data_IF_576760864802
#
_entry.id   IF_576760864802
#
_cell.length_a   1.000
_cell.length_b   1.000
_cell.length_c   1.000
_cell.angle_alpha   90.00
_cell.angle_beta   90.00
_cell.angle_gamma   90.00
#
_symmetry.space_group_name_H-M   'P 1'
#
loop_
_entity.id
_entity.type
_entity.pdbx_description
1 polymer ?
#
# COMPACT_ATOMS: atom_id res chain seq x y z
N UNK A 1 -24.59 -20.68 -8.84
CA UNK A 1 -24.95 -19.63 -7.65
C UNK A 1 -24.28 -18.56 -8.15
N UNK A 2 -24.34 -17.42 -8.79
CA UNK A 2 -23.26 -16.29 -9.31
C UNK A 2 -23.29 -15.25 -7.84
N UNK A 3 -21.82 -15.26 -7.40
CA UNK A 3 -21.54 -14.96 -6.51
C UNK A 3 -21.82 -13.35 -6.30
N UNK A 4 -22.71 -12.64 -5.52
CA UNK A 4 -22.99 -10.97 -5.30
C UNK A 4 -22.15 -10.13 -5.22
N UNK A 5 -20.85 -10.73 -5.67
CA UNK A 5 -19.30 -10.04 -5.26
C UNK A 5 -18.63 -9.07 -6.76
N UNK A 6 -19.21 -9.13 -7.81
CA UNK A 6 -18.92 -8.55 -8.92
C UNK A 6 -19.99 -7.45 -9.79
N UNK A 7 -19.99 -6.68 -8.86
CA UNK A 7 -20.77 -5.53 -9.04
C UNK A 7 -19.58 -4.17 -9.03
N UNK A 8 -19.51 -3.77 -10.43
CA UNK A 8 -18.26 -2.55 -10.04
C UNK A 8 -18.48 -1.70 -9.40
N UNK A 9 -18.03 -1.17 -8.17
CA UNK A 9 -17.97 -0.35 -7.28
C UNK A 9 -18.33 1.23 -7.81
N UNK A 10 -18.74 1.88 -7.11
CA UNK A 10 -19.29 3.78 -7.43
C UNK A 10 -17.80 4.39 -6.97
N UNK A 11 -17.74 5.78 -7.06
CA UNK A 11 -16.46 6.32 -7.11
C UNK A 11 -17.15 7.01 -5.66
N UNK A 12 -18.18 6.96 -4.89
CA UNK A 12 -18.55 6.92 -3.88
C UNK A 12 -17.94 6.15 -2.74
N UNK A 13 -18.33 4.64 -3.50
CA UNK A 13 -17.60 3.33 -2.75
C UNK A 13 -15.82 3.83 -2.74
N UNK A 14 -15.47 3.72 -3.95
CA UNK A 14 -14.11 3.87 -3.92
C UNK A 14 -13.84 4.92 -3.30
N UNK A 15 -14.36 6.24 -2.87
CA UNK A 15 -13.60 7.30 -1.98
C UNK A 15 -13.88 6.86 -0.57
N UNK A 16 -14.99 6.24 -0.19
CA UNK A 16 -15.09 5.27 1.27
C UNK A 16 -13.91 4.45 1.57
N UNK A 17 -13.57 3.75 0.28
CA UNK A 17 -12.31 2.83 0.83
C UNK A 17 -10.99 2.57 0.62
N UNK A 18 -10.50 4.04 -0.48
CA UNK A 18 -9.59 4.26 -0.91
C UNK A 18 -8.90 5.62 0.12
N UNK A 19 -7.38 5.62 0.18
CA UNK A 19 -6.46 7.12 0.79
C UNK A 19 -7.05 8.21 -0.21
N UNK A 20 -7.47 8.95 -0.09
CA UNK A 20 -7.30 10.35 -0.86
C UNK A 20 -6.39 10.71 -2.34
N UNK A 21 -4.97 10.00 -1.42
CA UNK A 21 -4.45 10.19 -2.53
C UNK A 21 -4.29 8.53 -3.72
N UNK A 22 -4.65 7.53 -2.78
CA UNK A 22 -4.64 6.16 -3.74
C UNK A 22 -6.50 6.78 -4.48
N UNK A 23 -7.37 7.52 -4.26
CA UNK A 23 -8.21 7.88 -5.01
C UNK A 23 -7.74 8.61 -6.24
N UNK A 24 -6.89 9.92 -5.73
CA UNK A 24 -6.60 10.47 -6.72
C UNK A 24 -6.01 9.82 -8.24
N UNK A 25 -4.77 8.56 -7.59
CA UNK A 25 -4.22 8.20 -8.37
C UNK A 25 -5.23 7.06 -9.28
N UNK A 26 -5.36 5.77 -8.65
CA UNK A 26 -6.19 4.95 -9.02
C UNK A 26 -7.64 5.17 -9.60
N UNK A 27 -8.14 6.69 -9.37
CA UNK A 27 -9.43 6.98 -10.16
C UNK A 27 -9.23 8.28 -10.77
N UNK A 28 -9.12 9.19 -10.59
CA UNK A 28 -8.76 10.41 -11.39
C UNK A 28 -7.43 10.65 -12.25
N UNK A 29 -6.71 9.58 -12.22
CA UNK A 29 -5.47 9.36 -13.32
C UNK A 29 -4.14 10.03 -12.65
N UNK A 30 -4.14 10.55 -11.74
CA UNK A 30 -2.73 11.53 -10.91
C UNK A 30 -1.30 10.68 -11.08
N UNK A 31 -0.76 11.48 -10.80
CA UNK A 31 0.92 10.72 -10.97
C UNK A 31 1.29 11.64 -9.36
N UNK A 32 2.03 10.17 -8.55
CA UNK A 32 2.69 10.75 -7.34
C UNK A 32 3.90 11.29 -7.91
N UNK A 33 4.97 12.59 -7.16
CA UNK A 33 6.19 12.98 -7.38
C UNK A 33 7.00 12.15 -7.86
N UNK A 34 7.99 12.13 -8.63
CA UNK A 34 8.83 11.26 -8.75
C UNK A 34 9.76 11.30 -7.59
N UNK A 35 10.27 10.37 -6.74
CA UNK A 35 11.12 9.87 -6.21
C UNK A 35 10.41 9.86 -4.49
N UNK A 36 9.58 10.08 -4.52
CA UNK A 36 8.96 10.39 -2.83
C UNK A 36 8.17 8.93 -2.88
N UNK A 37 7.90 7.97 -3.85
CA UNK A 37 7.06 6.84 -3.87
C UNK A 37 7.42 5.59 -2.98
N UNK A 38 6.64 5.13 -1.72
CA UNK A 38 7.48 3.78 -1.45
C UNK A 38 8.02 2.78 -1.91
N UNK A 39 7.58 2.64 -2.84
CA UNK A 39 8.11 1.34 -4.76
C UNK A 39 9.28 1.63 -5.11
N UNK A 40 9.56 3.01 -5.09
CA UNK A 40 10.24 3.56 -6.18
C UNK A 40 11.61 2.89 -5.78
N UNK A 41 12.76 2.91 -4.31
CA UNK A 41 13.65 1.84 -4.38
C UNK A 41 13.84 0.92 -3.30
N UNK A 42 12.56 0.70 -3.13
CA UNK A 42 12.20 -0.26 -2.43
C UNK A 42 12.66 -2.29 -3.02
N UNK A 43 12.74 -2.95 -2.97
CA UNK A 43 13.32 -4.23 -3.83
C UNK A 43 12.66 -5.32 -2.80
N UNK A 44 12.16 -5.61 -2.50
CA UNK A 44 11.13 -6.47 -1.35
C UNK A 44 10.47 -8.03 -2.62
N UNK A 45 10.75 -8.95 -2.13
CA UNK A 45 10.26 -10.02 -2.96
C UNK A 45 8.80 -10.39 -2.29
N UNK A 46 8.04 -10.96 -3.53
CA UNK A 46 7.05 -11.14 -3.54
C UNK A 46 6.08 -10.44 -4.83
N UNK A 47 4.62 -10.43 -4.69
CA UNK A 47 3.84 -10.06 -5.55
C UNK A 47 3.06 -8.53 -5.58
N UNK A 48 3.78 -8.05 -5.69
CA UNK A 48 2.77 -6.28 -5.85
C UNK A 48 1.42 -6.49 -6.40
N UNK A 49 0.49 -6.24 -5.59
CA UNK A 49 -1.04 -6.55 -6.00
C UNK A 49 -1.86 -5.08 -6.18
N UNK A 50 -2.74 -4.77 -6.93
CA UNK A 50 -3.66 -3.21 -6.68
C UNK A 50 -3.89 -3.18 -5.30
N UNK A 51 -3.74 -2.04 -5.19
CA UNK A 51 -3.72 -1.16 -3.97
C UNK A 51 -5.38 -1.04 -3.39
N UNK A 52 -6.42 -0.99 -5.10
CA UNK A 52 -7.23 -0.90 -4.29
C UNK A 52 -8.23 -1.88 -4.28
N UNK A 53 -8.21 -3.00 -5.11
CA UNK A 53 -8.74 -4.30 -5.34
C UNK A 53 -8.06 -5.23 -4.82
N UNK A 54 -6.77 -5.07 -4.37
CA UNK A 54 -6.28 -6.53 -3.90
C UNK A 54 -5.31 -7.67 -4.90
N UNK A 55 -6.06 -7.61 -6.67
CA UNK A 55 -5.73 -8.24 -7.63
C UNK A 55 -3.99 -8.21 -7.90
N UNK A 56 -3.14 -9.73 -7.73
CA UNK A 56 -2.12 -9.61 -8.17
C UNK A 56 -1.91 -8.87 -9.65
N UNK A 57 -0.77 -7.87 -9.36
CA UNK A 57 -0.29 -7.19 -10.59
C UNK A 57 0.92 -7.60 -11.32
N UNK A 58 2.25 -7.89 -10.10
CA UNK A 58 3.60 -7.67 -10.74
C UNK A 58 4.29 -8.47 -9.87
N UNK A 59 5.03 -9.39 -10.44
CA UNK A 59 6.52 -9.89 -9.44
C UNK A 59 7.45 -8.94 -9.03
N UNK A 60 8.11 -9.39 -7.61
CA UNK A 60 9.43 -8.41 -7.88
C UNK A 60 10.37 -8.84 -8.64
N UNK A 61 10.36 -10.10 -9.37
CA UNK A 61 11.32 -10.27 -10.38
C UNK A 61 11.06 -9.49 -11.69
N UNK A 62 10.11 -9.20 -11.64
CA UNK A 62 9.97 -8.45 -12.86
C UNK A 62 10.53 -6.77 -12.47
N UNK A 63 10.68 -6.48 -11.42
CA UNK A 63 11.27 -5.07 -11.02
C UNK A 63 12.20 -4.40 -11.46
N UNK A 64 12.63 -3.74 -11.70
CA UNK A 64 14.51 -2.95 -11.85
C UNK A 64 14.43 -1.53 -11.74
N UNK A 65 15.35 -1.07 -11.51
CA UNK A 65 16.03 0.31 -11.79
C UNK A 65 16.35 0.59 -12.64
N UNK A 66 15.42 1.38 -13.22
CA UNK A 66 15.18 2.26 -14.44
C UNK A 66 15.63 3.76 -14.06
N UNK A 67 15.89 4.23 -12.59
CA UNK A 67 15.99 5.23 -12.74
C UNK A 67 14.92 6.27 -12.97
N UNK A 68 13.67 6.26 -13.36
CA UNK A 68 12.17 6.93 -13.59
C UNK A 68 11.68 7.99 -12.59
N UNK A 69 12.09 7.47 -11.33
CA UNK A 69 11.38 7.93 -9.90
C UNK A 69 10.13 7.40 -9.61
N UNK A 70 9.66 6.48 -10.29
CA UNK A 70 8.64 5.25 -10.03
C UNK A 70 9.26 4.29 -10.19
N UNK A 71 8.83 3.08 -9.65
CA UNK A 71 8.55 1.46 -9.29
C UNK A 71 8.77 1.43 -10.84
N UNK A 72 9.47 0.64 -11.19
CA UNK A 72 9.66 -0.03 -12.46
C UNK A 72 9.46 -1.50 -12.78
N UNK A 73 9.12 -1.86 -13.75
CA UNK A 73 8.72 -3.34 -14.05
C UNK A 73 8.61 -3.33 -15.76
N UNK A 74 9.50 -4.79 -15.95
CA UNK A 74 9.53 -5.02 -17.21
C UNK A 74 8.18 -6.05 -18.39
N UNK A 75 7.23 -6.40 -16.95
CA UNK A 75 6.44 -6.90 -17.47
C UNK A 75 5.34 -7.60 -16.25
N UNK A 76 4.13 -7.20 -16.30
CA UNK A 76 2.80 -7.84 -15.59
C UNK A 76 2.56 -8.51 -15.92
N UNK A 77 1.97 -9.40 -14.33
CA UNK A 77 1.22 -10.67 -14.48
C UNK A 77 0.36 -11.18 -16.06
N UNK A 78 0.07 -11.78 -16.04
CA UNK A 78 -0.69 -12.44 -17.59
C UNK A 78 -2.36 -11.92 -17.32
N UNK A 79 -2.60 -10.99 -18.02
CA UNK A 79 -4.09 -10.60 -18.00
C UNK A 79 -4.62 -9.54 -17.08
N UNK A 80 -3.66 -9.39 -16.18
CA UNK A 80 -3.64 -8.38 -15.05
C UNK A 80 -3.55 -6.93 -15.19
N UNK A 81 -3.18 -6.62 -16.28
CA UNK A 81 -3.01 -5.12 -16.54
C UNK A 81 -3.82 -4.84 -18.09
N UNK A 82 -4.99 -4.19 -18.05
CA UNK A 82 -5.43 -3.56 -19.22
C UNK A 82 -4.47 -1.85 -19.85
N UNK A 83 -4.13 -2.08 -21.21
CA UNK A 83 -3.15 -0.76 -22.03
C UNK A 83 -4.24 -0.13 -22.70
N UNK A 84 -3.92 1.41 -22.45
CA UNK A 84 -4.60 1.99 -23.77
C UNK A 84 -3.91 2.83 -24.06
N UNK A 85 -3.35 3.06 -25.32
CA UNK A 85 -2.47 3.91 -25.82
C UNK A 85 -3.21 5.03 -25.39
N UNK A 86 -2.21 6.32 -25.38
CA UNK A 86 -2.19 7.59 -25.03
C UNK A 86 -2.89 8.24 -26.81
N UNK A 87 -3.47 9.41 -26.72
CA UNK A 87 -3.75 9.76 -27.86
C UNK A 87 -2.24 10.54 -28.93
N UNK A 88 -1.68 10.57 -28.44
CA UNK A 88 -0.05 11.30 -29.27
C UNK A 88 0.36 9.93 -29.43
N UNK A 89 0.40 8.71 -28.88
CA UNK A 89 1.26 7.79 -28.91
C UNK A 89 2.75 7.71 -28.21
N UNK A 90 2.56 8.55 -27.26
CA UNK A 90 4.09 8.96 -26.30
C UNK A 90 3.94 7.77 -25.47
N UNK A 91 3.26 7.07 -25.17
CA UNK A 91 2.91 6.06 -24.03
C UNK A 91 1.95 5.32 -24.29
N UNK A 92 1.42 4.21 -23.10
CA UNK A 92 0.38 3.68 -23.03
C UNK A 92 0.05 3.45 -21.61
N UNK A 93 -0.98 3.94 -20.91
CA UNK A 93 -1.63 4.11 -19.73
C UNK A 93 -2.09 2.73 -19.52
N UNK A 94 -1.49 1.59 -18.35
CA UNK A 94 -1.80 0.92 -17.95
C UNK A 94 -2.78 1.18 -16.44
N UNK A 95 -3.93 0.52 -16.73
CA UNK A 95 -4.87 0.09 -15.58
C UNK A 95 -4.99 -1.10 -14.84
N UNK A 96 -5.39 -1.74 -13.72
CA UNK A 96 -5.51 -2.70 -12.79
C UNK A 96 -6.90 -3.53 -13.88
N UNK A 97 -7.00 -4.37 -14.47
CA UNK A 97 -8.00 -5.28 -15.13
C UNK A 97 -9.15 -5.37 -14.48
N UNK A 98 -9.10 -5.65 -13.14
CA UNK A 98 -10.15 -6.09 -12.11
C UNK A 98 -10.60 -4.75 -12.01
N UNK A 99 -10.26 -3.39 -11.31
CA UNK A 99 -11.37 -2.84 -11.01
C UNK A 99 -10.96 -1.18 -11.72
N UNK A 100 -10.47 -1.21 -13.13
CA UNK A 100 -10.08 0.24 -13.73
C UNK A 100 -9.24 0.60 -12.94
N UNK A 101 -8.60 0.46 -12.13
CA UNK A 101 -7.80 1.41 -11.07
C UNK A 101 -6.28 1.76 -12.43
N UNK A 102 -6.33 3.08 -12.21
CA UNK A 102 -5.12 3.77 -13.04
C UNK A 102 -3.48 3.71 -11.92
N UNK A 103 -2.84 2.62 -13.27
CA UNK A 103 -1.39 2.29 -12.02
C UNK A 103 -0.43 3.37 -12.64
N UNK A 104 0.04 3.88 -14.26
CA UNK A 104 1.00 4.66 -14.82
C UNK A 104 0.90 4.13 -15.62
N UNK A 105 2.09 4.26 -16.57
CA UNK A 105 2.36 4.28 -17.86
C UNK A 105 3.61 3.02 -18.56
N UNK A 106 3.30 2.60 -19.54
CA UNK A 106 4.29 1.29 -20.15
C UNK A 106 5.13 2.37 -21.50
N UNK A 107 6.47 2.59 -21.35
CA UNK A 107 7.34 2.93 -22.48
C UNK A 107 7.96 1.90 -22.74
N UNK A 108 8.48 1.95 -24.23
CA UNK A 108 9.23 0.58 -24.93
C UNK A 108 9.94 1.15 -25.83
N UNK A 109 11.20 0.59 -25.81
CA UNK A 109 12.40 0.73 -27.08
C UNK A 109 13.60 1.71 -26.57
N UNK A 110 13.53 1.94 -25.10
CA UNK A 110 14.48 2.78 -24.36
C UNK A 110 15.84 2.13 -24.23
N UNK A 111 15.69 0.83 -24.58
CA UNK A 111 17.21 0.22 -24.42
C UNK A 111 17.52 -0.20 -23.25
N UNK A 112 16.31 -0.92 -22.23
CA UNK A 112 16.76 -0.97 -20.94
C UNK A 112 16.99 -2.95 -21.25
N UNK A 113 18.06 -3.27 -20.46
CA UNK A 113 18.50 -4.49 -20.23
C UNK A 113 17.90 -5.51 -19.54
N UNK A 114 16.27 -5.27 -19.88
CA UNK A 114 15.34 -6.35 -19.49
C UNK A 114 15.24 -7.44 -20.91
N UNK A 115 13.97 -8.24 -20.29
CA UNK A 115 13.85 -9.22 -21.39
C UNK A 115 12.66 -8.81 -22.80
N UNK A 116 11.79 -7.81 -22.14
CA UNK A 116 10.98 -7.49 -22.97
C UNK A 116 11.16 -6.04 -23.26
N UNK A 117 12.17 -5.40 -23.22
CA UNK A 117 12.99 -3.86 -23.19
C UNK A 117 11.55 -2.72 -23.29
N UNK A 118 10.32 -2.87 -21.73
CA UNK A 118 9.30 -2.46 -21.76
C UNK A 118 9.43 -1.84 -20.37
N UNK A 119 8.87 -0.39 -19.86
CA UNK A 119 9.31 -0.03 -19.05
C UNK A 119 7.90 0.49 -18.38
N UNK A 120 7.02 -0.37 -17.54
CA UNK A 120 6.03 -0.30 -16.53
C UNK A 120 6.65 1.24 -15.59
N UNK A 121 6.36 2.25 -15.87
CA UNK A 121 6.40 3.23 -14.78
C UNK A 121 5.08 3.07 -14.00
N UNK A 122 5.55 2.76 -12.74
CA UNK A 122 4.32 2.62 -11.79
C UNK A 122 3.87 3.74 -11.04
N UNK A 123 2.86 3.97 -10.33
CA UNK A 123 2.76 4.40 -9.31
C UNK A 123 2.35 3.66 -7.95
N UNK A 124 3.62 3.88 -6.68
CA UNK A 124 3.54 3.55 -5.65
C UNK A 124 2.11 3.29 -5.21
N UNK A 125 1.70 4.17 -4.91
CA UNK A 125 0.07 4.21 -4.70
C UNK A 125 -1.16 3.10 -4.56
N UNK A 126 -0.77 3.04 -6.23
CA UNK A 126 -1.57 2.64 -6.87
C UNK A 126 -1.36 0.83 -6.76
N UNK A 127 -0.11 0.20 -6.10
CA UNK A 127 0.27 -1.53 -6.05
C UNK A 127 0.72 -1.45 -4.56
N UNK A 128 0.36 -2.29 -4.05
CA UNK A 128 1.14 -2.95 -2.28
C UNK A 128 1.93 -4.41 -2.75
N UNK A 129 2.97 -4.35 -2.20
CA UNK A 129 3.32 -5.74 -2.05
C UNK A 129 2.66 -6.06 -0.57
N UNK A 130 2.18 -7.61 -0.60
CA UNK A 130 1.79 -8.25 0.80
C UNK A 130 3.12 -8.80 1.52
N UNK A 131 3.02 -8.62 2.79
CA UNK A 131 4.08 -9.71 3.48
C UNK A 131 5.25 -8.00 3.73
N UNK A 132 5.23 -6.89 3.38
CA UNK A 132 5.20 -5.87 4.20
C UNK A 132 3.91 -6.23 5.34
N UNK A 133 2.74 -6.67 5.29
CA UNK A 133 2.11 -7.37 6.08
C UNK A 133 1.99 -8.40 6.97
N UNK A 134 3.54 -8.27 7.10
CA UNK A 134 3.99 -10.20 8.00
C UNK A 134 3.25 -10.22 9.19
N UNK A 135 2.65 -9.30 9.54
CA UNK A 135 1.72 -9.37 11.18
C UNK A 135 0.32 -9.04 10.86
N UNK A 136 -0.09 -8.86 9.78
CA UNK A 136 -1.42 -8.57 9.64
C UNK A 136 -2.74 -9.85 9.80
N UNK A 137 -2.01 -10.86 9.48
CA UNK A 137 -3.04 -12.45 9.82
C UNK A 137 -2.06 -12.89 10.85
N UNK A 138 -1.18 -12.34 11.69
CA UNK A 138 -0.40 -13.24 12.85
C UNK A 138 -1.03 -12.34 14.02
N UNK A 139 -1.51 -13.38 14.63
CA UNK A 139 -2.32 -13.01 16.34
C UNK A 139 -1.56 -13.37 17.64
N UNK A 140 -0.31 -13.87 17.50
CA UNK A 140 -0.08 -14.80 18.57
C UNK A 140 0.51 -13.79 20.07
N UNK A 141 0.01 -14.14 21.27
CA UNK A 141 0.04 -13.46 21.87
C UNK A 141 1.47 -12.93 22.50
N UNK A 142 1.65 -11.54 22.87
CA UNK A 142 2.92 -10.78 22.79
C UNK A 142 2.69 -9.18 22.56
N UNK A 143 3.96 -8.76 22.49
CA UNK A 143 4.44 -7.47 21.99
C UNK A 143 4.48 -7.10 20.49
N UNK A 144 4.05 -5.63 20.21
CA UNK A 144 4.92 -5.46 18.57
C UNK A 144 5.78 -3.83 19.17
N UNK A 145 6.89 -4.31 19.27
CA UNK A 145 7.67 -3.27 19.40
C UNK A 145 8.57 -2.63 18.02
N UNK A 146 9.01 -1.59 18.33
CA UNK A 146 9.47 -0.24 16.74
C UNK A 146 11.09 -1.60 16.38
N UNK A 147 10.69 -1.54 15.05
CA UNK A 147 11.52 -2.40 14.24
C UNK A 147 13.07 -1.52 14.33
N UNK A 148 12.84 -0.18 14.46
CA UNK A 148 14.25 0.37 14.69
C UNK A 148 14.98 0.87 16.06
N UNK A 149 14.05 0.82 17.03
CA UNK A 149 14.49 0.95 18.22
C UNK A 149 14.17 0.11 19.50
N UNK A 150 13.63 -0.73 19.14
CA UNK A 150 12.86 -1.99 19.72
C UNK A 150 12.18 -1.70 20.84
N UNK A 151 11.42 -0.15 21.21
CA UNK A 151 10.82 0.69 22.05
C UNK A 151 9.23 -0.41 21.99
N UNK A 152 8.41 -0.68 22.97
CA UNK A 152 7.07 -1.44 22.72
C UNK A 152 6.38 -0.13 22.42
N UNK A 153 5.66 -0.67 21.63
CA UNK A 153 4.48 0.19 20.39
C UNK A 153 3.07 -0.41 20.55
N UNK A 154 2.66 -1.75 20.67
CA UNK A 154 1.24 -2.08 20.72
C UNK A 154 1.55 -3.51 21.24
N UNK A 155 0.29 -3.73 22.47
CA UNK A 155 0.21 -5.12 22.81
C UNK A 155 -1.08 -6.07 21.54
N UNK A 156 -0.71 -7.23 21.75
CA UNK A 156 -1.56 -8.15 21.21
C UNK A 156 -2.54 -8.33 21.02
N UNK A 157 -3.20 -7.89 22.45
CA UNK A 157 -4.66 -7.35 22.91
C UNK A 157 -5.27 -6.30 22.56
N UNK A 158 -4.44 -5.13 21.98
CA UNK A 158 -5.02 -4.27 21.33
C UNK A 158 -5.33 -4.44 19.35
N UNK A 159 -4.89 -5.84 19.05
CA UNK A 159 -4.91 -6.18 17.50
C UNK A 159 -6.41 -6.41 17.60
N UNK A 160 -6.69 -6.55 16.15
CA UNK A 160 -7.67 -6.59 15.69
C UNK A 160 -7.92 -6.60 13.82
N UNK A 161 -8.89 -7.89 13.51
CA UNK A 161 -8.54 -8.31 11.77
C UNK A 161 -9.84 -6.20 11.48
N UNK A 162 -9.12 -5.41 10.66
CA UNK A 162 -9.82 -4.69 10.00
C UNK A 162 -9.87 -4.94 8.26
N UNK A 163 -9.49 -5.88 8.03
CA UNK A 163 -9.31 -5.86 6.07
C UNK A 163 -8.46 -4.89 5.82
N UNK A 164 -7.88 -4.31 6.35
CA UNK A 164 -6.81 -2.96 5.66
C UNK A 164 -5.81 -3.74 4.90
N UNK A 165 -5.47 -5.12 5.08
CA UNK A 165 -4.22 -5.80 4.96
C UNK A 165 -2.88 -5.78 5.43
N UNK A 166 -3.05 -4.94 6.59
CA UNK A 166 -1.50 -4.45 7.43
C UNK A 166 -1.92 -4.82 8.81
N UNK A 167 -1.08 -4.99 9.58
CA UNK A 167 -1.43 -5.06 11.12
C UNK A 167 -2.00 -3.80 11.50
N UNK A 168 -3.29 -4.24 12.18
CA UNK A 168 -4.09 -3.05 12.79
C UNK A 168 -4.45 -3.25 14.37
N UNK A 169 -4.17 -2.49 14.89
CA UNK A 169 -4.68 -2.47 16.03
C UNK A 169 -5.47 -0.81 16.80
N UNK A 170 -6.04 -1.47 17.87
CA UNK A 170 -7.36 -0.20 18.20
C UNK A 170 -6.83 0.85 19.28
N UNK A 171 -5.54 0.69 19.93
CA UNK A 171 -4.75 1.66 20.71
C UNK A 171 -3.47 0.69 20.60
N UNK A 172 -2.43 1.80 20.79
CA UNK A 172 -0.99 1.96 21.08
C UNK A 172 -0.90 1.93 23.08
N UNK A 173 0.35 1.69 22.80
CA UNK A 173 0.95 1.70 24.65
C UNK A 173 0.80 3.02 24.80
N UNK A 174 0.58 3.90 25.52
CA UNK A 174 0.48 5.34 26.03
C UNK A 174 1.79 5.88 26.04
N UNK A 175 1.74 7.01 25.54
CA UNK A 175 3.59 7.78 24.97
C UNK A 175 4.47 7.15 24.20
N UNK A 176 3.83 5.31 23.82
CA UNK A 176 5.14 4.98 22.47
C UNK A 176 4.76 5.76 20.97
N UNK A 177 3.62 6.51 20.99
CA UNK A 177 3.22 6.67 19.50
C UNK A 177 2.95 8.22 19.75
N UNK A 178 3.57 9.55 18.37
CA UNK A 178 3.28 10.61 18.16
C UNK A 178 2.30 10.56 17.20
N UNK A 179 1.16 11.69 17.02
CA UNK A 179 0.40 11.40 16.33
C UNK A 179 0.73 13.25 15.35
N UNK A 180 0.66 12.73 14.24
CA UNK A 180 0.78 14.19 13.67
C UNK A 180 -0.29 14.46 12.28
N UNK A 181 -1.54 15.43 11.86
CA UNK A 181 -2.33 15.47 11.61
C UNK A 181 -1.34 15.71 10.28
N UNK A 182 -2.13 15.58 9.47
CA UNK A 182 -2.22 16.37 8.08
C UNK A 182 -2.39 17.67 8.03
N UNK A 183 -2.35 18.76 6.82
CA UNK A 183 -2.37 19.96 6.96
C UNK A 183 -4.36 20.21 6.49
N UNK A 184 -4.50 19.21 5.78
CA UNK A 184 -5.86 18.57 5.72
C UNK A 184 -6.66 18.50 6.26
N UNK A 185 -6.37 18.09 7.27
CA UNK A 185 -7.03 16.85 8.95
C UNK A 185 -7.04 15.60 8.23
N UNK A 186 -7.29 15.23 7.20
CA UNK A 186 -8.52 14.07 7.01
C UNK A 186 -7.09 12.74 7.60
N UNK A 187 -5.73 13.24 7.71
CA UNK A 187 -5.02 11.75 8.07
C UNK A 187 -4.63 12.03 9.26
N UNK A 188 -4.18 11.05 10.09
CA UNK A 188 -2.97 11.40 11.12
C UNK A 188 -2.20 10.08 10.84
N UNK A 189 -0.84 10.66 10.78
CA UNK A 189 0.05 9.82 10.42
C UNK A 189 0.77 9.41 12.18
N UNK A 190 0.88 8.49 11.90
CA UNK A 190 2.01 7.66 13.68
C UNK A 190 3.47 7.81 13.38
N UNK A 191 4.08 7.69 14.45
CA UNK A 191 5.26 7.35 14.70
C UNK A 191 5.86 7.28 15.99
N UNK A 192 6.83 6.40 16.16
CA UNK A 192 7.66 6.17 16.94
C UNK A 192 7.77 7.18 17.83
N UNK A 193 7.54 7.27 19.17
CA UNK A 193 8.08 8.67 19.56
C UNK A 193 9.76 8.51 19.82
N UNK A 194 9.97 7.09 20.64
CA UNK A 194 11.49 7.15 21.08
C UNK A 194 12.33 7.87 19.99
N UNK A 195 12.07 7.44 18.48
CA UNK A 195 13.03 7.18 17.87
C UNK A 195 12.77 8.39 16.11
N UNK A 196 11.43 8.30 16.22
CA UNK A 196 10.63 9.12 14.87
C UNK A 196 10.64 8.52 13.87
N UNK A 197 10.81 6.93 13.82
CA UNK A 197 10.56 5.93 12.56
C UNK A 197 9.23 6.21 12.19
N UNK A 198 8.92 6.01 10.57
CA UNK A 198 7.51 5.49 11.00
C UNK A 198 7.04 4.50 11.02
N UNK A 199 5.38 4.40 11.30
CA UNK A 199 4.86 3.39 11.86
C UNK A 199 3.74 2.98 10.79
N UNK A 200 3.07 4.31 10.39
CA UNK A 200 1.30 4.05 9.13
C UNK A 200 0.83 5.14 10.18
N UNK A 201 -0.71 5.19 9.80
CA UNK A 201 -2.04 6.32 10.00
C UNK A 201 -2.56 5.19 10.99
N UNK A 202 -3.57 6.28 11.97
CA UNK A 202 -4.73 6.32 12.06
C UNK A 202 -5.61 6.67 11.63
N UNK A 203 -6.57 6.31 11.53
CA UNK A 203 -8.18 6.28 11.39
C UNK A 203 -9.10 6.56 12.46
N UNK A 204 -10.23 7.11 12.82
CA UNK A 204 -11.45 7.00 13.65
C UNK A 204 -12.75 7.06 13.43
N UNK A 205 -13.64 6.80 13.59
CA UNK A 205 -14.79 6.88 12.98
C UNK A 205 -15.15 5.66 12.07
N UNK A 206 -14.82 4.51 12.08
CA UNK A 206 -15.08 4.19 11.32
C UNK A 206 -16.08 2.50 11.07
N UNK A 207 -16.67 3.05 12.73
CA UNK A 207 -17.36 1.52 12.98
C UNK A 207 -17.15 0.35 13.07
N UNK A 208 -15.71 0.33 13.59
CA UNK A 208 -15.29 -1.22 14.51
C UNK A 208 -15.68 -1.25 16.03
N UNK A 209 -15.73 -2.67 15.80
CA UNK A 209 -16.52 -3.21 17.16
C UNK A 209 -15.06 -3.12 18.05
N UNK A 210 -14.51 -2.12 18.53
CA UNK A 210 -13.24 -1.76 19.20
C UNK A 210 -13.48 -0.63 20.47
N UNK A 211 -13.01 -1.06 21.23
CA UNK A 211 -13.23 0.12 22.68
C UNK A 211 -12.76 1.54 22.04
N UNK A 212 -12.38 1.88 20.99
CA UNK A 212 -11.72 3.37 21.05
C UNK A 212 -11.99 3.57 19.54
N UNK A 213 -13.00 2.53 18.74
CA UNK A 213 -13.63 2.74 17.31
C UNK A 213 -11.86 3.44 16.62
N UNK A 214 -10.35 3.03 16.96
CA UNK A 214 -9.42 3.46 16.17
C UNK A 214 -9.15 2.69 14.89
N UNK A 215 -8.50 2.84 13.94
CA UNK A 215 -7.68 1.74 13.47
C UNK A 215 -5.62 2.28 13.14
N UNK A 216 -5.10 1.69 13.99
CA UNK A 216 -3.76 2.16 13.81
C UNK A 216 -3.18 0.68 12.73
N UNK A 217 -2.81 1.47 10.91
CA UNK A 217 -2.80 0.82 9.92
C UNK A 217 -1.12 0.69 9.95
N UNK A 218 -0.38 -0.24 10.65
CA UNK A 218 0.66 0.05 11.00
C UNK A 218 1.65 -1.20 9.85
N UNK A 219 2.56 -0.59 9.03
CA UNK A 219 3.29 -0.98 8.53
C UNK A 219 4.19 -2.47 9.48
N UNK A 220 4.39 -3.54 8.75
CA UNK A 220 4.79 -4.51 9.58
C UNK A 220 6.51 -4.21 9.55
N UNK A 221 6.93 -3.79 8.45
CA UNK A 221 8.48 -3.45 8.42
C UNK A 221 8.72 -2.51 9.93
N UNK A 222 7.67 -1.70 9.93
CA UNK A 222 7.91 -0.80 10.86
C UNK A 222 8.05 -1.71 12.70
N UNK A 223 7.62 -2.60 12.25
CA UNK A 223 7.75 -3.65 14.04
C UNK A 223 8.55 -4.69 14.18
N UNK A 224 8.22 -5.52 15.39
CA UNK A 224 9.32 -6.69 15.42
C UNK A 224 8.49 -7.21 16.15
N UNK A 225 7.73 -8.64 16.66
CA UNK A 225 6.61 -9.48 17.18
C UNK A 225 7.83 -9.98 18.52
N UNK A 226 7.47 -9.95 19.43
CA UNK A 226 8.06 -10.45 21.13
C UNK A 226 6.82 -11.11 21.59
N UNK A 227 7.29 -12.87 21.34
CA UNK A 227 6.14 -13.37 21.89
C UNK A 227 6.45 -12.92 23.75
N UNK A 228 5.00 -13.36 24.51
CA UNK A 228 4.64 -13.17 26.15
C UNK A 228 5.41 -14.01 26.25
N UNK A 229 6.25 -14.10 27.82
CA UNK A 229 6.93 -15.10 28.45
C UNK A 229 5.79 -16.06 29.04
#
# INVERSE_FOLDING_TARGET
MASEDNKPRSEEEWRAVLSPEQFRVLRQKDTELPGTGEYNKFYGDGVYNCAGCGTPLYKSTTKFDSGCGWPAFFEGLPGAITRTPDPDGSSVEILCTACGGHLGHVFKGEGFKTPTDERHCVNSVSIKLPGTGEYNKFYGGGDYNCAGCGTPLYKSTTKFDSGCGWPAFFEGLPGAITRTADPDGRRVEITCTACGGHLGHVFKGEGFKTPTDERHCVNSVSIKFTPAS
#
